data_IF_893326108590
#
_entry.id   IF_893326108590
#
_cell.length_a   1.000
_cell.length_b   1.000
_cell.length_c   1.000
_cell.angle_alpha   90.00
_cell.angle_beta   90.00
_cell.angle_gamma   90.00
#
_symmetry.space_group_name_H-M   'P 1'
#
loop_
_entity.id
_entity.type
_entity.pdbx_description
1 polymer ?
#
# COMPACT_ATOMS: atom_id res chain seq x y z
N UNK A 1 -11.84 19.21 -13.54
CA UNK A 1 -11.60 18.53 -14.74
C UNK A 1 -10.28 17.19 -14.79
N UNK A 2 -9.18 17.61 -14.06
CA UNK A 2 -8.07 16.59 -14.06
C UNK A 2 -8.81 15.43 -13.09
N UNK A 3 -9.63 15.20 -12.00
CA UNK A 3 -9.62 14.50 -11.14
C UNK A 3 -11.32 13.32 -12.46
N UNK A 4 -11.47 14.06 -13.43
CA UNK A 4 -12.36 12.80 -14.49
C UNK A 4 -11.37 12.50 -15.42
N UNK A 5 -9.98 13.52 -15.82
CA UNK A 5 -8.96 12.77 -16.93
C UNK A 5 -8.55 11.17 -16.17
N UNK A 6 -8.43 11.65 -14.28
CA UNK A 6 -7.41 10.32 -13.54
C UNK A 6 -8.12 9.29 -13.80
N UNK A 7 -9.88 9.74 -13.89
CA UNK A 7 -10.60 8.34 -13.57
C UNK A 7 -10.70 7.30 -14.67
N UNK A 8 -10.30 8.38 -16.02
CA UNK A 8 -10.78 8.51 -17.62
C UNK A 8 -9.39 7.40 -17.98
N UNK A 9 -8.30 7.66 -17.53
CA UNK A 9 -6.80 7.07 -17.97
C UNK A 9 -6.87 5.62 -16.88
N UNK A 10 -7.21 5.51 -15.21
CA UNK A 10 -7.49 4.04 -14.95
C UNK A 10 -8.48 3.49 -15.70
N UNK A 11 -9.40 4.08 -16.04
CA UNK A 11 -10.88 2.82 -16.64
C UNK A 11 -10.53 2.64 -18.11
N UNK A 12 -9.28 3.08 -19.07
CA UNK A 12 -8.76 2.63 -20.50
C UNK A 12 -7.73 1.41 -20.25
N UNK A 13 -7.04 1.60 -19.25
CA UNK A 13 -5.51 0.93 -19.58
C UNK A 13 -6.11 -0.62 -19.03
N UNK A 14 -5.74 -1.52 -19.83
CA UNK A 14 -5.87 -2.85 -19.51
C UNK A 14 -4.66 -3.02 -19.02
N UNK A 15 -4.75 -3.71 -18.00
CA UNK A 15 -3.50 -4.00 -16.48
C UNK A 15 -3.13 -5.27 -16.98
N UNK A 16 -2.16 -5.42 -17.27
CA UNK A 16 -1.55 -6.96 -17.68
C UNK A 16 -1.62 -8.03 -16.25
N UNK A 17 -1.79 -9.34 -16.68
CA UNK A 17 -2.23 -9.73 -15.10
C UNK A 17 -0.31 -10.37 -14.67
N UNK A 18 0.93 -10.26 -15.52
CA UNK A 18 1.71 -10.15 -15.04
C UNK A 18 2.35 -8.44 -14.67
N UNK A 19 3.50 -9.18 -13.60
CA UNK A 19 3.38 -8.08 -13.30
C UNK A 19 4.98 -8.09 -13.51
N UNK A 20 5.56 -6.64 -13.87
CA UNK A 20 7.27 -6.85 -14.64
C UNK A 20 7.93 -6.43 -13.51
N UNK A 21 9.00 -6.72 -13.39
CA UNK A 21 10.40 -6.86 -12.44
C UNK A 21 10.55 -5.29 -11.71
N UNK A 22 10.29 -4.60 -13.38
CA UNK A 22 10.77 -2.79 -12.60
C UNK A 22 9.27 -2.31 -12.27
N UNK A 23 8.19 -3.07 -11.94
CA UNK A 23 7.27 -2.30 -11.83
C UNK A 23 7.50 -1.52 -10.13
N UNK A 24 6.83 -0.44 -9.93
CA UNK A 24 6.94 0.31 -8.63
C UNK A 24 5.51 -0.30 -7.90
N UNK A 25 5.30 -0.70 -6.63
CA UNK A 25 4.80 -1.31 -6.03
C UNK A 25 4.43 -0.53 -4.85
N UNK A 26 3.32 -0.06 -4.48
CA UNK A 26 2.96 0.99 -3.23
C UNK A 26 2.39 0.52 -2.92
N UNK A 27 2.49 0.91 -1.22
CA UNK A 27 1.97 0.27 -0.06
C UNK A 27 1.28 2.02 0.65
N UNK A 28 0.09 2.27 1.41
CA UNK A 28 -0.40 3.09 1.72
C UNK A 28 0.54 2.85 3.37
N UNK A 29 1.12 4.43 3.91
CA UNK A 29 1.55 4.02 5.03
C UNK A 29 0.58 5.07 6.07
N UNK A 30 0.80 4.85 7.73
CA UNK A 30 -0.07 4.97 8.55
C UNK A 30 1.14 5.50 9.55
N UNK A 31 0.64 6.80 10.34
CA UNK A 31 1.41 7.26 11.94
C UNK A 31 0.19 7.71 12.62
N UNK A 32 1.00 7.13 13.70
CA UNK A 32 1.78 5.90 14.60
C UNK A 32 2.05 4.87 14.27
N UNK A 33 1.00 4.05 13.94
CA UNK A 33 1.19 2.70 13.27
C UNK A 33 2.28 1.81 12.61
N UNK A 34 2.95 2.48 11.29
CA UNK A 34 3.96 1.78 10.43
C UNK A 34 5.02 2.98 10.65
N UNK A 35 5.37 3.98 11.14
CA UNK A 35 6.29 4.96 11.76
C UNK A 35 6.90 4.68 13.01
N UNK A 36 8.27 4.51 13.10
CA UNK A 36 9.10 4.88 14.11
C UNK A 36 10.48 6.03 13.29
N UNK A 37 10.99 6.40 15.08
CA UNK A 37 12.22 7.15 14.92
C UNK A 37 13.48 6.61 13.80
N UNK A 38 13.29 4.92 13.48
CA UNK A 38 13.87 4.36 12.64
C UNK A 38 13.82 4.41 11.37
N UNK A 39 12.05 4.80 10.78
CA UNK A 39 11.77 4.85 9.81
C UNK A 39 10.20 3.79 10.24
N UNK A 40 10.11 3.28 8.64
CA UNK A 40 8.81 2.31 8.53
C UNK A 40 8.85 0.65 9.54
N UNK A 41 8.10 0.58 10.19
CA UNK A 41 7.90 -0.16 10.78
C UNK A 41 7.22 -1.71 10.49
N UNK A 42 8.03 -2.65 10.59
CA UNK A 42 7.69 -4.34 9.90
C UNK A 42 6.12 -4.37 10.12
N UNK A 43 5.90 -4.10 10.96
CA UNK A 43 3.60 -3.95 10.89
C UNK A 43 3.50 -3.03 9.66
N UNK A 44 4.10 -2.55 9.33
CA UNK A 44 3.22 -2.04 7.57
C UNK A 44 3.15 -2.76 6.47
N UNK A 45 3.78 -3.76 6.74
CA UNK A 45 4.12 -5.47 6.24
C UNK A 45 3.43 -6.18 6.54
N UNK A 46 2.67 -6.15 8.08
CA UNK A 46 1.76 -7.28 8.08
C UNK A 46 0.65 -7.63 7.90
N UNK A 47 -0.40 -8.57 7.89
CA UNK A 47 -1.62 -9.53 6.61
C UNK A 47 -1.93 -10.47 8.34
N UNK A 48 -3.04 -10.12 8.07
CA UNK A 48 -3.99 -11.43 8.78
C UNK A 48 -4.24 -12.41 7.98
N UNK A 49 -3.42 -12.54 6.79
CA UNK A 49 -4.23 -13.47 6.00
C UNK A 49 -3.14 -13.75 4.88
N UNK A 50 -2.18 -13.46 5.03
CA UNK A 50 -0.95 -13.60 4.53
C UNK A 50 -0.67 -12.51 2.86
N UNK A 51 -1.63 -12.03 2.62
CA UNK A 51 -2.47 -11.04 1.71
C UNK A 51 -1.75 -9.42 1.73
N UNK A 52 -0.94 -8.97 1.45
CA UNK A 52 -0.68 -7.82 1.85
C UNK A 52 -1.12 -6.78 0.44
N UNK A 53 -2.35 -6.28 0.52
CA UNK A 53 -2.82 -5.27 -0.12
C UNK A 53 -2.22 -4.05 -0.54
N UNK A 54 -1.58 -3.92 -2.41
CA UNK A 54 -0.41 -2.71 -2.14
C UNK A 54 -1.20 -2.66 -3.93
N UNK A 55 -0.65 -1.28 -5.08
CA UNK A 55 -0.98 -0.60 -6.08
C UNK A 55 -0.26 -1.22 -6.57
N UNK A 56 0.04 -1.13 -8.05
CA UNK A 56 0.55 -0.92 -9.03
C UNK A 56 0.87 0.53 -9.92
N UNK A 57 2.16 0.93 -9.22
CA UNK A 57 1.97 3.05 -9.60
C UNK A 57 2.00 3.21 -10.89
N UNK A 58 2.11 1.89 -11.80
CA UNK A 58 2.18 1.94 -13.61
C UNK A 58 0.84 2.05 -14.09
N UNK A 59 0.10 2.05 -13.46
CA UNK A 59 -1.29 1.75 -13.83
C UNK A 59 -2.41 2.71 -12.90
N UNK A 60 -1.96 3.17 -11.38
CA UNK A 60 -2.57 4.26 -11.03
C UNK A 60 -1.96 5.53 -10.72
N UNK A 61 -2.44 6.45 -9.95
CA UNK A 61 -1.65 7.76 -9.50
C UNK A 61 -1.06 7.99 -8.34
N UNK A 62 -0.29 8.97 -7.59
CA UNK A 62 -0.36 9.20 -6.41
C UNK A 62 -1.33 9.60 -5.65
N UNK A 63 -2.17 10.37 -6.41
CA UNK A 63 -3.41 10.79 -5.95
C UNK A 63 -4.20 9.85 -5.53
N UNK A 64 -4.56 8.62 -6.36
CA UNK A 64 -5.41 7.90 -6.38
C UNK A 64 -4.79 7.10 -4.71
N UNK A 65 -3.31 6.87 -4.95
CA UNK A 65 -3.00 5.90 -3.54
C UNK A 65 -3.30 6.72 -2.13
N UNK A 66 -3.20 8.56 -2.48
CA UNK A 66 -3.11 9.01 -0.98
C UNK A 66 -4.75 9.23 -1.08
N UNK A 67 -6.08 8.74 -2.05
CA UNK A 67 -7.13 8.93 -1.77
C UNK A 67 -7.42 7.75 -0.96
N UNK A 68 -7.22 6.27 -1.66
CA UNK A 68 -7.08 5.50 -1.09
C UNK A 68 -6.72 5.34 0.61
N UNK A 69 -5.51 5.80 0.98
CA UNK A 69 -5.03 5.81 2.18
C UNK A 69 -6.02 6.99 3.13
N UNK A 70 -6.57 8.24 2.82
CA UNK A 70 -7.01 8.66 3.42
C UNK A 70 -8.50 8.19 3.99
N UNK A 71 -9.13 8.21 2.71
CA UNK A 71 -10.23 6.98 2.45
C UNK A 71 -9.86 6.29 3.91
N UNK A 72 -9.17 5.03 3.65
CA UNK A 72 -8.50 3.87 5.00
C UNK A 72 -8.91 4.84 6.65
N UNK A 73 -8.10 5.50 6.49
CA UNK A 73 -8.05 6.99 7.52
C UNK A 73 -9.31 7.17 8.53
N UNK A 74 -9.91 7.90 7.23
CA UNK A 74 -11.76 8.07 7.85
C UNK A 74 -12.38 6.83 7.91
N UNK A 75 -12.37 5.62 7.59
CA UNK A 75 -13.23 4.50 7.70
C UNK A 75 -12.73 4.10 9.21
N UNK A 76 -11.52 4.06 9.59
CA UNK A 76 -11.04 3.37 10.33
C UNK A 76 -11.39 4.28 11.45
N UNK A 77 -11.76 5.44 11.66
CA UNK A 77 -12.46 6.30 12.45
C UNK A 77 -13.32 6.55 12.63
N UNK A 78 -14.07 5.24 12.11
CA UNK A 78 -16.29 4.92 12.17
C UNK A 78 -16.19 3.91 12.91
N UNK A 79 -16.89 4.12 13.97
CA UNK A 79 -17.20 2.79 15.23
C UNK A 79 -18.22 1.62 13.94
N UNK A 80 -17.65 0.98 13.67
CA UNK A 80 -18.93 0.01 13.67
C UNK A 80 -19.09 -1.02 14.77
N UNK A 81 -20.39 -1.29 14.71
CA UNK A 81 -21.08 -1.78 15.70
C UNK A 81 -21.01 -2.48 16.37
N UNK A 82 -20.00 -2.49 17.63
CA UNK A 82 -19.87 -3.68 18.54
C UNK A 82 -17.99 -3.14 19.12
N UNK A 83 -17.66 -2.19 17.79
CA UNK A 83 -16.19 -1.99 17.75
C UNK A 83 -15.49 -0.96 18.49
N UNK A 84 -14.42 -0.61 18.94
CA UNK A 84 -13.72 0.70 19.00
C UNK A 84 -13.07 0.97 18.28
N UNK A 85 -13.73 2.20 17.58
CA UNK A 85 -12.81 3.23 16.46
C UNK A 85 -11.12 2.95 16.46
N UNK A 86 -10.43 3.13 15.34
CA UNK A 86 -8.93 2.64 15.42
C UNK A 86 -8.27 3.89 15.24
N UNK A 87 -8.50 4.62 16.36
CA UNK A 87 -7.69 6.27 15.94
C UNK A 87 -6.09 6.56 15.69
N UNK A 88 -5.20 5.40 15.88
CA UNK A 88 -4.17 5.49 15.23
C UNK A 88 -3.32 5.39 14.04
N UNK A 89 -4.56 4.93 12.99
CA UNK A 89 -4.64 5.00 11.92
C UNK A 89 -4.74 6.47 11.17
N UNK A 90 -3.80 7.22 10.92
CA UNK A 90 -3.91 8.49 10.06
C UNK A 90 -2.94 8.32 8.73
N UNK A 91 -3.55 8.43 7.66
CA UNK A 91 -2.53 8.74 6.74
C UNK A 91 -1.20 9.52 6.73
N UNK A 92 -0.63 8.90 6.29
CA UNK A 92 1.15 9.66 6.33
C UNK A 92 1.76 9.99 5.33
N UNK A 93 1.58 8.77 4.16
CA UNK A 93 2.13 8.84 2.86
C UNK A 93 1.91 7.73 2.06
N UNK A 94 3.34 7.46 1.65
CA UNK A 94 3.53 5.54 0.74
C UNK A 94 4.83 5.21 1.12
N UNK A 95 4.67 3.83 0.95
CA UNK A 95 5.94 2.91 1.03
C UNK A 95 5.82 2.79 -0.74
N UNK A 96 7.44 2.72 -0.97
CA UNK A 96 7.17 2.59 -2.82
C UNK A 96 8.27 1.07 -2.37
N UNK A 97 8.09 -0.36 -3.37
CA UNK A 97 8.85 -1.09 -3.55
C UNK A 97 9.17 -1.30 -5.23
N UNK A 98 9.91 -2.01 -5.49
CA UNK A 98 10.13 -2.50 -6.93
C UNK A 98 9.59 -4.20 -6.69
N UNK A 99 8.92 -4.58 -8.08
CA UNK A 99 8.47 -5.83 -7.80
C UNK A 99 9.57 -6.97 -7.87
N UNK A 100 10.47 -7.02 -8.72
CA UNK A 100 12.02 -7.47 -8.48
C UNK A 100 12.45 -7.49 -6.99
N UNK A 101 12.64 -6.52 -5.96
CA UNK A 101 12.94 -6.50 -4.89
C UNK A 101 11.73 -7.39 -3.76
N UNK A 102 11.28 -7.21 -4.05
CA UNK A 102 9.78 -8.19 -3.32
C UNK A 102 10.26 -9.53 -3.75
N UNK A 103 10.15 -9.43 -5.07
CA UNK A 103 10.01 -11.37 -5.57
C UNK A 103 11.51 -11.89 -5.08
N UNK A 104 12.50 -11.22 -4.61
CA UNK A 104 13.89 -11.88 -3.99
C UNK A 104 13.31 -12.53 -2.36
N UNK A 105 12.34 -12.32 -1.36
CA UNK A 105 11.35 -12.36 -0.25
C UNK A 105 10.47 -13.26 -0.80
N UNK A 106 9.11 -12.93 -1.44
CA UNK A 106 7.64 -13.18 -1.41
C UNK A 106 7.16 -13.04 -3.05
N UNK A 107 6.04 -13.01 -3.15
CA UNK A 107 5.64 -13.19 -4.49
C UNK A 107 4.71 -11.94 -4.62
N UNK A 108 4.42 -10.95 -5.73
CA UNK A 108 3.55 -10.19 -5.81
C UNK A 108 2.74 -10.86 -7.11
N UNK A 109 1.40 -10.85 -6.92
CA UNK A 109 0.39 -11.48 -7.82
C UNK A 109 -0.64 -10.49 -8.15
N UNK A 110 -0.91 -9.99 -9.18
CA UNK A 110 -2.31 -9.06 -9.60
C UNK A 110 -3.44 -9.84 -9.35
N UNK A 111 -3.90 -8.98 -8.54
CA UNK A 111 -5.66 -9.14 -7.44
C UNK A 111 -6.48 -7.80 -7.95
N UNK A 112 -6.53 -7.67 -9.00
CA UNK A 112 -7.82 -6.60 -9.28
C UNK A 112 -9.14 -6.50 -8.35
N UNK A 113 -9.09 -5.10 -7.48
CA UNK A 113 -10.66 -5.32 -6.91
C UNK A 113 -11.67 -4.87 -7.42
N UNK A 114 -12.67 -5.74 -8.28
CA UNK A 114 -13.84 -5.60 -9.73
C UNK A 114 -14.81 -5.40 -8.58
N UNK A 115 -15.35 -6.24 -7.15
CA UNK A 115 -16.76 -5.63 -6.51
C UNK A 115 -16.11 -5.39 -5.10
N UNK A 116 -16.69 -4.54 -4.31
CA UNK A 116 -17.94 -3.91 -4.88
C UNK A 116 -17.60 -2.52 -5.20
N UNK A 117 -18.45 -2.25 -6.50
CA UNK A 117 -17.97 -0.99 -7.53
C UNK A 117 -17.75 0.20 -7.05
N UNK A 118 -17.80 0.60 -5.30
CA UNK A 118 -17.54 1.76 -4.56
C UNK A 118 -15.94 1.53 -4.81
N UNK A 119 -15.55 -0.11 -4.27
CA UNK A 119 -14.04 -0.19 -4.18
C UNK A 119 -13.42 -1.03 -5.70
N UNK A 120 -13.53 -0.30 -6.45
CA UNK A 120 -13.07 -0.26 -7.74
C UNK A 120 -11.63 -0.35 -7.98
N UNK A 121 -10.53 -0.95 -8.32
CA UNK A 121 -9.20 -1.04 -8.42
C UNK A 121 -8.69 -1.86 -8.82
N UNK A 122 -8.71 -1.62 -10.24
CA UNK A 122 -7.91 -2.43 -11.38
C UNK A 122 -6.32 -2.17 -11.55
N UNK A 123 -5.57 -1.46 -10.45
CA UNK A 123 -4.29 -1.65 -9.88
C UNK A 123 -3.90 -2.13 -9.16
N UNK A 124 -4.66 -3.10 -8.20
CA UNK A 124 -4.78 -3.48 -7.02
C UNK A 124 -3.58 -5.27 -7.17
N UNK A 125 -2.85 -5.11 -6.28
CA UNK A 125 -2.12 -6.51 -6.38
C UNK A 125 -1.78 -6.67 -5.10
N UNK A 126 -1.47 -8.14 -4.93
CA UNK A 126 -1.21 -8.52 -3.37
C UNK A 126 0.37 -9.17 -3.12
N UNK A 127 0.94 -8.52 -2.08
CA UNK A 127 2.10 -9.76 -1.78
C UNK A 127 1.71 -10.47 -1.10
N UNK A 128 2.06 -11.76 -1.32
CA UNK A 128 2.25 -12.89 -0.46
C UNK A 128 3.30 -13.45 0.21
N UNK A 129 3.49 -13.29 1.40
CA UNK A 129 4.56 -13.70 2.12
C UNK A 129 4.72 -15.40 1.96
N UNK A 130 3.64 -16.02 1.91
CA UNK A 130 3.50 -17.34 2.72
C UNK A 130 4.66 -17.60 3.93
N UNK A 131 3.44 -18.38 4.53
CA UNK A 131 4.07 -18.69 6.20
C UNK A 131 3.32 -17.92 7.35
N UNK A 132 2.22 -16.81 7.59
CA UNK A 132 1.41 -16.94 8.40
C UNK A 132 1.03 -17.71 9.29
N UNK A 133 1.58 -17.84 10.46
CA UNK A 133 0.43 -18.70 11.48
C UNK A 133 -0.02 -17.84 12.19
N UNK A 134 -1.26 -17.37 12.37
CA UNK A 134 -2.14 -16.82 13.20
C UNK A 134 -2.34 -17.57 14.34
N UNK A 135 -1.42 -17.03 15.62
CA UNK A 135 -1.59 -17.49 16.92
C UNK A 135 -2.90 -16.53 17.33
N UNK A 136 -2.98 -16.95 18.64
CA UNK A 136 -4.78 -16.78 19.61
C UNK A 136 -4.38 -15.32 19.68
N UNK A 137 -3.54 -14.15 19.62
CA UNK A 137 -4.16 -13.42 19.75
C UNK A 137 -3.57 -12.10 18.54
N UNK A 138 -3.30 -12.86 17.32
CA UNK A 138 -3.20 -11.82 16.04
C UNK A 138 -1.75 -11.57 15.97
N UNK A 139 -0.76 -12.22 16.75
CA UNK A 139 0.53 -12.35 16.71
C UNK A 139 0.72 -13.81 15.45
N UNK A 140 1.91 -13.34 14.71
CA UNK A 140 2.17 -14.41 13.10
C UNK A 140 3.92 -14.73 14.12
N UNK A 141 3.62 -16.07 14.61
CA UNK A 141 4.93 -16.92 14.57
C UNK A 141 5.93 -17.32 14.13
N UNK A 142 5.78 -16.73 12.60
CA UNK A 142 6.91 -17.94 11.51
C UNK A 142 7.85 -16.76 11.39
N UNK A 143 9.12 -16.81 12.27
CA UNK A 143 10.85 -16.41 11.60
C UNK A 143 11.31 -16.02 10.59
N UNK A 144 10.52 -16.53 10.05
CA UNK A 144 10.61 -16.10 7.81
C UNK A 144 9.64 -15.24 7.48
N UNK A 145 8.37 -15.29 8.14
CA UNK A 145 7.22 -13.98 7.94
C UNK A 145 7.99 -12.84 8.59
N UNK A 146 8.14 -13.07 9.64
CA UNK A 146 8.80 -12.11 10.57
C UNK A 146 9.94 -11.62 9.92
N UNK A 147 10.96 -11.85 9.18
CA UNK A 147 12.38 -11.41 8.78
C UNK A 147 11.75 -10.94 6.84
N UNK A 148 10.71 -11.73 6.31
CA UNK A 148 10.20 -10.77 5.43
C UNK A 148 9.67 -9.49 5.84
N UNK A 149 8.47 -8.98 6.76
CA UNK A 149 8.08 -8.39 6.48
C UNK A 149 8.84 -7.14 7.27
N UNK A 150 10.31 -7.53 7.83
CA UNK A 150 11.11 -6.46 8.28
C UNK A 150 12.10 -6.31 7.29
N UNK A 151 12.78 -7.04 6.25
CA UNK A 151 13.55 -7.01 5.11
C UNK A 151 12.34 -5.70 4.08
N UNK A 152 11.50 -5.95 3.82
CA UNK A 152 10.00 -5.46 2.74
C UNK A 152 10.11 -3.94 3.94
N UNK A 153 10.13 -3.58 5.35
CA UNK A 153 10.45 -2.56 5.27
C UNK A 153 11.59 -1.57 5.34
N UNK A 154 12.49 -2.45 5.60
CA UNK A 154 14.18 -2.24 5.28
C UNK A 154 13.87 -1.74 3.21
N UNK A 155 13.45 -2.40 2.89
CA UNK A 155 14.01 -2.04 1.26
C UNK A 155 13.37 -1.16 0.71
N UNK A 156 11.87 -0.55 1.85
CA UNK A 156 10.39 0.69 1.47
C UNK A 156 11.34 2.14 1.22
N UNK A 157 10.79 2.71 0.42
CA UNK A 157 11.57 4.44 0.04
C UNK A 157 10.19 4.36 0.88
N UNK A 158 10.34 5.82 1.89
CA UNK A 158 9.33 6.02 2.16
C UNK A 158 8.90 7.81 1.35
N UNK A 159 7.73 7.86 1.38
CA UNK A 159 7.48 9.52 0.74
C UNK A 159 6.15 9.96 1.42
N UNK A 160 6.63 10.95 2.11
CA UNK A 160 5.75 11.34 3.53
C UNK A 160 4.82 12.66 2.63
N UNK A 161 3.30 12.37 3.24
CA UNK A 161 2.59 13.29 2.25
C UNK A 161 2.41 14.95 3.33
N UNK A 162 3.20 15.56 3.21
CA UNK A 162 3.41 16.81 3.64
C UNK A 162 1.67 17.83 3.95
N UNK A 163 0.96 17.40 2.92
CA UNK A 163 -0.26 18.38 2.74
C UNK A 163 -1.49 16.97 3.02
N UNK A 164 -1.62 16.51 3.83
CA UNK A 164 -2.68 15.34 4.18
C UNK A 164 -3.83 15.93 4.25
N UNK A 165 -4.65 16.65 4.21
CA UNK A 165 -5.41 17.66 3.71
C UNK A 165 -6.17 17.93 2.31
N UNK A 166 -5.37 17.79 1.57
CA UNK A 166 -5.29 18.32 0.03
C UNK A 166 -5.93 16.92 -0.77
N UNK A 167 -6.45 17.27 -1.79
CA UNK A 167 -6.83 15.96 -2.45
C UNK A 167 -5.64 15.49 -3.57
N UNK A 168 -4.66 16.14 -3.82
CA UNK A 168 -3.81 15.90 -4.95
C UNK A 168 -2.62 15.76 -3.94
N UNK A 169 -1.89 14.95 -4.61
CA UNK A 169 -0.47 15.05 -3.71
C UNK A 169 0.47 15.99 -4.61
N UNK A 170 0.53 17.33 -3.48
CA UNK A 170 1.51 18.19 -4.06
C UNK A 170 2.71 18.30 -2.96
N UNK A 171 3.85 17.63 -3.74
CA UNK A 171 4.72 17.88 -2.79
C UNK A 171 6.13 17.35 -3.81
N UNK A 172 7.19 17.95 -3.84
CA UNK A 172 8.39 18.49 -4.88
C UNK A 172 8.98 16.82 -5.24
N UNK A 173 8.56 15.85 -4.61
CA UNK A 173 9.17 14.71 -4.42
C UNK A 173 8.59 13.71 -5.18
N UNK A 174 7.24 14.07 -5.77
CA UNK A 174 5.99 13.68 -6.76
C UNK A 174 7.01 13.06 -7.74
N UNK A 175 8.02 13.85 -8.25
CA UNK A 175 8.34 13.97 -9.67
C UNK A 175 9.71 12.64 -9.48
N UNK A 176 10.58 12.89 -8.05
CA UNK A 176 11.47 11.78 -7.69
C UNK A 176 10.69 10.47 -7.80
N UNK A 177 9.40 9.99 -6.94
CA UNK A 177 8.83 8.94 -7.15
C UNK A 177 8.82 8.45 -8.65
N UNK A 178 7.84 9.31 -9.13
CA UNK A 178 7.50 8.82 -10.69
C UNK A 178 8.50 8.46 -11.56
N UNK A 179 9.96 9.25 -11.49
CA UNK A 179 11.61 8.87 -12.29
C UNK A 179 12.12 8.31 -11.83
N UNK A 180 11.91 7.44 -10.18
CA UNK A 180 12.93 7.00 -9.75
C UNK A 180 12.74 5.31 -10.50
N UNK A 181 14.37 5.36 -10.37
CA UNK A 181 14.49 3.88 -11.46
C UNK A 181 15.16 2.90 -10.55
N UNK A 182 15.52 1.54 -10.50
CA UNK A 182 15.92 0.80 -9.85
C UNK A 182 17.36 0.69 -9.85
#
# INVERSE_FOLDING_TARGET
MEILLEKFKLFIKSVPKEIKEEEKIVKVIFNPLNINTKGIKSNAYRARKDDLSVNRLKYTTLNYCKRQGVRLDKESKKAKKGEKPFKDKNFYGIALLFANEIRSLAQVLYKPVIWPPKDFNKAHAEIKIGHSTLTGAGEVSNARYLYVTDELARMSRLYIDEKHNEKIWVSDNSREILNLRK
#
